data_IF_128096707412
#
_entry.id   IF_128096707412
#
_cell.length_a   1.000
_cell.length_b   1.000
_cell.length_c   1.000
_cell.angle_alpha   90.00
_cell.angle_beta   90.00
_cell.angle_gamma   90.00
#
_symmetry.space_group_name_H-M   'P 1'
#
loop_
_entity.id
_entity.type
_entity.pdbx_description
1 polymer ?
#
# COMPACT_ATOMS: atom_id res chain seq x y z
N UNK A 1 -9.47 34.23 -13.00
CA UNK A 1 -8.72 34.30 -11.77
C UNK A 1 -8.31 32.85 -11.38
N UNK A 2 -9.12 32.15 -11.08
CA UNK A 2 -8.27 30.72 -10.91
C UNK A 2 -7.49 30.11 -12.32
N UNK A 3 -7.83 30.51 -13.51
CA UNK A 3 -6.96 29.79 -14.61
C UNK A 3 -5.96 30.17 -14.57
N UNK A 4 -5.81 31.14 -14.88
CA UNK A 4 -4.12 31.90 -14.43
C UNK A 4 -3.37 31.09 -12.92
N UNK A 5 -3.94 31.25 -11.91
CA UNK A 5 -3.30 30.66 -10.77
C UNK A 5 -2.83 28.86 -10.92
N UNK A 6 -4.18 28.68 -11.65
CA UNK A 6 -4.04 26.71 -12.09
C UNK A 6 -2.36 27.09 -13.10
N UNK A 7 -2.24 27.85 -14.28
CA UNK A 7 -1.27 27.69 -14.82
C UNK A 7 0.20 27.83 -14.12
N UNK A 8 0.34 29.02 -13.39
CA UNK A 8 1.18 29.04 -12.40
C UNK A 8 1.84 27.38 -11.63
N UNK A 9 1.11 27.07 -11.50
CA UNK A 9 1.29 25.41 -10.83
C UNK A 9 1.42 24.39 -11.79
N UNK A 10 0.94 24.53 -12.82
CA UNK A 10 0.77 23.67 -13.65
C UNK A 10 2.12 24.10 -15.18
N UNK A 11 3.11 25.11 -14.70
CA UNK A 11 3.89 25.82 -15.30
C UNK A 11 5.29 24.07 -16.08
N UNK A 12 5.49 23.92 -16.33
CA UNK A 12 6.18 22.76 -16.66
C UNK A 12 8.11 23.07 -15.81
N UNK A 13 8.10 24.58 -16.09
CA UNK A 13 9.39 24.91 -15.04
C UNK A 13 9.60 24.21 -13.44
N UNK A 14 7.92 24.62 -12.79
CA UNK A 14 7.54 24.09 -11.78
C UNK A 14 7.68 22.37 -11.23
N UNK A 15 7.21 21.99 -12.65
CA UNK A 15 7.45 20.11 -12.22
C UNK A 15 7.93 19.85 -11.84
N UNK A 16 9.25 19.70 -12.05
CA UNK A 16 10.60 18.94 -11.20
C UNK A 16 10.88 19.47 -9.63
N UNK A 17 10.73 20.35 -9.31
CA UNK A 17 10.36 20.90 -8.30
C UNK A 17 9.19 20.17 -7.40
N UNK A 18 8.09 20.45 -7.91
CA UNK A 18 6.65 19.70 -6.93
C UNK A 18 7.16 17.96 -7.48
N UNK A 19 7.82 17.48 -7.85
CA UNK A 19 8.20 15.81 -7.67
C UNK A 19 8.86 15.74 -6.80
N UNK A 20 10.23 16.48 -7.06
CA UNK A 20 11.03 16.49 -5.82
C UNK A 20 10.33 16.53 -4.44
N UNK A 21 9.67 17.63 -4.50
CA UNK A 21 8.70 17.91 -3.10
C UNK A 21 8.07 16.54 -3.24
N UNK A 22 7.25 16.06 -3.86
CA UNK A 22 6.16 14.70 -3.43
C UNK A 22 6.67 13.87 -3.11
N UNK A 23 8.16 13.65 -3.87
CA UNK A 23 8.91 12.40 -3.55
C UNK A 23 9.50 12.57 -2.47
N UNK A 24 10.09 13.54 -1.73
CA UNK A 24 10.66 13.64 -0.21
C UNK A 24 9.65 13.27 0.89
N UNK A 25 8.26 13.62 0.24
CA UNK A 25 6.77 13.47 1.45
C UNK A 25 6.33 11.86 1.63
N UNK A 26 6.43 11.27 -0.26
CA UNK A 26 6.31 9.97 0.06
C UNK A 26 7.26 9.15 0.72
N UNK A 27 8.30 9.62 0.68
CA UNK A 27 9.62 8.71 1.57
C UNK A 27 9.21 9.06 2.71
N UNK A 28 9.37 10.02 3.25
CA UNK A 28 8.99 10.55 4.81
C UNK A 28 7.80 9.88 5.54
N UNK A 29 6.84 10.05 4.26
CA UNK A 29 5.32 8.99 5.00
C UNK A 29 5.78 7.76 5.95
N UNK A 30 6.69 7.00 4.55
CA UNK A 30 6.31 5.29 4.34
C UNK A 30 7.57 5.05 4.98
N UNK A 31 8.40 6.22 5.43
CA UNK A 31 9.77 5.47 7.13
C UNK A 31 8.98 5.47 7.98
N UNK A 32 8.10 6.89 8.43
CA UNK A 32 7.61 7.35 9.74
C UNK A 32 6.04 6.36 10.18
N UNK A 33 5.04 5.53 8.72
CA UNK A 33 4.29 5.22 8.85
C UNK A 33 4.06 4.22 10.28
N UNK A 34 2.95 4.49 10.84
CA UNK A 34 2.45 3.60 12.07
C UNK A 34 1.42 2.55 11.52
N UNK A 35 1.52 1.32 11.28
CA UNK A 35 0.80 0.64 10.42
C UNK A 35 -0.54 0.18 10.86
N UNK A 36 -0.37 0.10 12.74
CA UNK A 36 -1.30 -0.08 13.59
C UNK A 36 -2.50 1.28 13.52
N UNK A 37 -2.07 2.33 12.84
CA UNK A 37 -2.96 3.84 12.79
C UNK A 37 -3.61 3.78 11.77
N UNK A 38 -3.60 2.65 10.59
CA UNK A 38 -4.21 3.19 9.40
C UNK A 38 -6.07 2.50 9.46
N UNK A 39 -6.35 2.89 8.64
CA UNK A 39 -8.29 2.41 8.40
C UNK A 39 -8.03 1.13 8.45
N UNK A 40 -9.22 0.74 9.56
CA UNK A 40 -9.60 -1.16 8.72
C UNK A 40 -9.76 -1.20 7.78
N UNK A 41 -10.37 -0.43 6.64
CA UNK A 41 -10.46 -0.94 5.25
C UNK A 41 -9.42 -0.84 4.06
N UNK A 42 -7.81 0.49 4.49
CA UNK A 42 -6.62 0.62 3.85
C UNK A 42 -5.71 -0.51 4.46
N UNK A 43 -5.72 -0.90 5.47
CA UNK A 43 -5.16 -2.62 6.05
C UNK A 43 -5.97 -3.60 5.17
N UNK A 44 -6.76 -3.45 5.07
CA UNK A 44 -7.59 -4.83 4.44
C UNK A 44 -7.04 -4.69 2.76
N UNK A 45 -7.28 -3.71 2.23
CA UNK A 45 -6.64 -3.69 0.90
C UNK A 45 -5.09 -3.99 0.82
N UNK A 46 -4.67 -3.29 1.65
CA UNK A 46 -2.91 -3.47 1.81
C UNK A 46 -2.80 -4.76 1.91
N UNK A 47 -3.18 -5.57 2.86
CA UNK A 47 -3.19 -7.34 3.11
C UNK A 47 -3.73 -7.96 2.07
N UNK A 48 -4.67 -7.48 1.59
CA UNK A 48 -4.79 -8.23 0.36
C UNK A 48 -4.00 -8.34 -0.73
N UNK A 49 -3.48 -7.28 -0.93
CA UNK A 49 -2.46 -7.01 -2.15
C UNK A 49 -1.37 -7.90 -1.81
N UNK A 50 -0.85 -7.34 -0.54
CA UNK A 50 0.30 -8.34 -0.25
C UNK A 50 0.23 -10.38 -0.08
N UNK A 51 -0.92 -10.59 0.31
CA UNK A 51 -1.33 -12.01 -0.16
C UNK A 51 -1.61 -12.86 -1.37
N UNK A 52 -2.26 -11.89 -2.13
CA UNK A 52 -2.19 -12.18 -3.14
C UNK A 52 -0.85 -11.72 -4.42
N UNK A 53 0.24 -11.44 -3.76
CA UNK A 53 1.32 -11.45 -4.41
C UNK A 53 1.09 -9.88 -5.51
N UNK A 54 0.40 -9.13 -5.09
CA UNK A 54 0.44 -7.87 -6.19
C UNK A 54 0.20 -6.64 -5.53
N UNK A 55 1.54 -6.68 -4.59
CA UNK A 55 1.63 -5.49 -3.76
C UNK A 55 2.55 -4.50 -4.31
N UNK A 56 3.31 -4.85 -5.76
CA UNK A 56 3.83 -3.84 -6.68
C UNK A 56 3.16 -4.03 -7.88
N UNK A 57 2.60 -2.40 -8.68
CA UNK A 57 2.70 -2.25 -9.81
C UNK A 57 3.27 -2.78 -11.04
N UNK A 58 4.63 -3.18 -11.20
CA UNK A 58 5.51 -3.27 -11.98
C UNK A 58 6.77 -3.82 -10.65
N UNK A 59 7.01 -5.15 -11.22
CA UNK A 59 7.88 -6.20 -10.26
C UNK A 59 9.90 -5.13 -10.89
N UNK A 60 9.36 -5.22 -11.89
CA UNK A 60 11.02 -4.17 -12.72
C UNK A 60 11.14 -2.60 -11.97
N UNK A 61 9.89 -1.71 -11.84
CA UNK A 61 9.85 -0.59 -11.21
C UNK A 61 9.80 -0.60 -10.24
N UNK A 62 9.19 -1.80 -8.91
CA UNK A 62 8.80 -1.81 -8.17
C UNK A 62 8.58 -0.44 -6.83
N UNK A 63 7.55 -0.29 -7.78
CA UNK A 63 6.57 1.05 -7.27
C UNK A 63 5.27 -0.11 -6.58
N UNK A 64 5.07 0.48 -5.51
CA UNK A 64 3.90 -0.41 -4.62
C UNK A 64 2.86 0.42 -4.77
N UNK A 65 1.42 -0.46 -4.99
CA UNK A 65 0.08 0.07 -4.92
C UNK A 65 -0.03 1.44 -3.89
N UNK A 66 0.76 0.93 -3.03
CA UNK A 66 -0.07 1.99 -1.50
C UNK A 66 0.80 3.17 -2.28
N UNK A 67 2.79 3.07 -2.75
CA UNK A 67 3.13 4.42 -2.86
C UNK A 67 2.93 4.84 -4.32
N UNK A 68 2.11 4.41 -5.33
CA UNK A 68 1.56 5.25 -6.08
C UNK A 68 0.23 6.02 -5.69
N UNK A 69 -1.14 5.24 -4.92
CA UNK A 69 -1.90 5.73 -4.34
C UNK A 69 -1.47 6.90 -3.26
N UNK A 70 -0.35 7.11 -2.57
CA UNK A 70 0.25 8.10 -1.29
C UNK A 70 0.67 9.05 -2.60
N UNK A 71 1.41 8.81 -3.63
CA UNK A 71 1.58 9.90 -4.42
C UNK A 71 0.52 10.51 -5.37
N UNK A 72 -0.91 9.92 -5.59
CA UNK A 72 -1.88 10.39 -5.88
C UNK A 72 -2.72 11.58 -5.40
N UNK A 73 -2.69 11.08 -3.66
CA UNK A 73 -3.36 12.07 -2.67
C UNK A 73 -2.33 12.52 -2.65
N UNK A 74 -1.33 12.79 -1.90
CA UNK A 74 -0.28 13.73 -1.75
C UNK A 74 0.10 14.89 -3.22
N UNK A 75 0.05 14.85 -3.98
CA UNK A 75 0.11 14.81 -5.65
C UNK A 75 -1.09 16.01 -5.53
N UNK A 76 -2.51 16.02 -5.29
CA UNK A 76 -3.77 16.38 -5.25
C UNK A 76 -3.72 17.06 -4.23
N UNK A 77 -3.33 17.35 -2.54
CA UNK A 77 -3.66 17.82 -1.82
C UNK A 77 -2.88 18.57 -1.73
N UNK A 78 -1.31 18.69 -2.31
CA UNK A 78 0.22 19.81 -2.54
C UNK A 78 -0.66 20.67 -3.73
N UNK A 79 -1.45 19.98 -4.83
CA UNK A 79 -1.93 21.18 -5.52
C UNK A 79 -3.14 22.03 -5.03
N UNK A 80 -3.64 21.92 -4.54
CA UNK A 80 -4.96 22.17 -3.59
C UNK A 80 -4.18 23.60 -2.80
N UNK A 81 -3.53 22.88 -2.15
CA UNK A 81 -2.61 23.84 -0.57
C UNK A 81 -1.93 24.62 -1.33
N UNK A 82 -1.46 24.64 -2.57
CA UNK A 82 -0.88 25.62 -3.30
C UNK A 82 -1.60 26.52 -4.24
N UNK A 83 -2.33 26.20 -4.44
CA UNK A 83 -3.45 27.31 -5.11
C UNK A 83 -4.32 27.78 -4.49
N UNK A 84 -4.06 27.23 -3.21
CA UNK A 84 -5.47 28.14 -2.08
C UNK A 84 -3.99 29.20 -1.26
N UNK A 85 -2.70 28.49 -1.45
CA UNK A 85 -1.66 30.42 -1.28
C UNK A 85 -1.54 30.87 -1.63
N UNK A 86 -1.78 30.93 -3.06
CA UNK A 86 -1.46 31.90 -4.58
C UNK A 86 -2.65 32.59 -4.35
N UNK A 87 -3.91 31.86 -4.34
CA UNK A 87 -4.86 32.83 -4.04
C UNK A 87 -5.03 33.88 -2.96
N UNK A 88 -4.65 33.52 -2.16
CA UNK A 88 -4.24 34.39 -0.67
C UNK A 88 -3.12 35.52 -1.08
N UNK A 89 -1.77 35.29 -1.21
CA UNK A 89 -1.21 36.10 -2.14
C UNK A 89 -1.14 37.03 -3.08
N UNK A 90 -1.95 36.35 -4.19
CA UNK A 90 -2.40 37.40 -5.18
C UNK A 90 -3.62 38.22 -4.67
N UNK A 91 -4.43 38.00 -3.43
CA UNK A 91 -5.06 38.59 -3.17
C UNK A 91 -4.20 39.77 -2.14
N UNK A 92 -3.73 39.41 -1.67
CA UNK A 92 -2.71 40.16 -0.80
C UNK A 92 -1.65 41.72 -1.51
N UNK A 93 -1.18 41.29 -2.42
CA UNK A 93 -1.00 42.31 -3.98
C UNK A 93 -1.93 42.89 -4.66
N UNK A 94 -3.46 42.63 -4.76
CA UNK A 94 -4.39 43.22 -4.89
C UNK A 94 -4.19 44.69 -4.26
N UNK A 95 -4.53 44.05 -2.91
CA UNK A 95 -4.56 45.07 -1.18
C UNK A 95 -3.55 46.37 -1.29
N UNK A 96 -2.59 46.21 -1.97
CA UNK A 96 -1.35 46.53 -1.70
C UNK A 96 -0.40 46.53 -0.62
N UNK A 97 -0.74 45.25 -0.40
CA UNK A 97 -0.03 44.97 1.03
C UNK A 97 1.34 43.83 1.29
N UNK A 98 1.60 43.67 -0.19
CA UNK A 98 2.78 42.92 -0.65
C UNK A 98 3.53 44.13 -1.53
N UNK A 99 5.13 43.74 -1.41
CA UNK A 99 6.37 43.90 -2.15
C UNK A 99 6.03 43.17 -3.50
N UNK A 100 5.97 43.88 -5.02
CA UNK A 100 5.93 43.04 -6.16
C UNK A 100 7.49 42.20 -6.04
N UNK A 101 6.34 41.43 -6.00
CA UNK A 101 7.50 39.64 -6.07
C UNK A 101 7.12 39.23 -7.61
N UNK A 102 7.86 38.67 -8.53
CA UNK A 102 7.89 38.03 -9.75
C UNK A 102 6.28 36.96 -9.61
N UNK A 103 5.66 36.56 -10.61
CA UNK A 103 4.88 35.37 -10.17
C UNK A 103 5.27 34.12 -9.79
N UNK A 104 6.68 33.88 -10.41
CA UNK A 104 7.52 32.36 -10.76
C UNK A 104 8.00 32.84 -9.20
N UNK A 105 8.99 33.39 -8.41
CA UNK A 105 9.45 34.00 -7.10
C UNK A 105 8.33 33.41 -6.32
N UNK A 106 7.28 33.79 -6.21
CA UNK A 106 5.88 33.28 -5.38
C UNK A 106 5.40 32.04 -5.52
N UNK A 107 5.51 31.27 -6.39
CA UNK A 107 4.87 30.06 -6.14
C UNK A 107 5.90 29.25 -5.97
N UNK A 108 7.69 29.48 -6.17
CA UNK A 108 8.57 28.95 -5.74
C UNK A 108 8.39 28.30 -4.04
N UNK A 109 7.92 30.26 -3.24
CA UNK A 109 8.09 30.30 -2.18
C UNK A 109 6.70 29.43 -1.63
N UNK A 110 5.65 29.76 -1.99
CA UNK A 110 3.95 28.82 -1.53
C UNK A 110 4.73 27.21 -1.67
N UNK A 111 5.38 27.04 -2.76
CA UNK A 111 5.80 25.47 -2.56
C UNK A 111 7.02 24.86 -1.59
N UNK A 112 7.76 25.75 -1.33
CA UNK A 112 8.44 25.82 0.12
C UNK A 112 7.85 25.78 1.29
N UNK A 113 7.01 26.57 1.35
CA UNK A 113 6.01 26.95 2.70
C UNK A 113 5.35 25.37 2.47
N UNK A 114 4.51 25.15 1.91
CA UNK A 114 3.48 23.93 1.78
C UNK A 114 4.62 22.66 2.46
N UNK A 115 5.62 22.61 1.83
CA UNK A 115 6.40 21.31 2.22
C UNK A 115 6.99 21.67 3.42
N UNK A 116 7.01 22.49 3.83
CA UNK A 116 7.57 22.33 5.41
C UNK A 116 5.99 22.11 5.96
N UNK A 117 5.16 22.49 6.15
CA UNK A 117 4.14 22.48 6.40
C UNK A 117 3.21 20.74 6.72
N UNK A 118 3.15 20.37 5.78
CA UNK A 118 2.83 18.67 5.11
C UNK A 118 3.85 17.75 6.36
N UNK A 119 5.51 17.95 6.83
CA UNK A 119 6.07 17.38 6.97
C UNK A 119 5.50 17.26 9.12
N UNK A 120 4.66 18.49 8.84
CA UNK A 120 4.94 18.50 10.48
C UNK A 120 3.36 18.16 11.65
N UNK A 121 2.79 18.18 10.28
CA UNK A 121 1.39 17.39 11.41
C UNK A 121 0.70 16.52 10.18
N UNK A 122 0.99 16.17 9.05
CA UNK A 122 -0.64 16.26 8.23
C UNK A 122 -0.92 14.87 7.46
N UNK A 123 -0.13 13.61 8.63
CA UNK A 123 -0.36 12.09 8.23
C UNK A 123 -1.87 11.96 8.41
N UNK A 124 -2.49 12.59 9.33
CA UNK A 124 -3.95 11.70 9.60
C UNK A 124 -5.06 12.14 8.78
N UNK A 125 -5.04 13.29 8.26
CA UNK A 125 -6.04 13.36 7.00
C UNK A 125 -5.52 12.89 6.04
N UNK A 126 -4.48 12.30 5.96
CA UNK A 126 -3.84 11.31 4.43
C UNK A 126 -4.56 10.35 4.76
N UNK A 127 -5.14 9.67 5.59
CA UNK A 127 -5.45 7.95 5.84
C UNK A 127 -6.50 7.90 5.24
N UNK A 128 -7.51 9.15 5.39
CA UNK A 128 -8.76 8.68 4.67
C UNK A 128 -8.88 8.81 3.18
N UNK A 129 -8.12 9.51 3.29
CA UNK A 129 -8.08 10.24 1.57
C UNK A 129 -7.01 9.19 0.67
N UNK A 130 -6.19 8.07 1.35
CA UNK A 130 -5.45 6.89 0.95
C UNK A 130 -6.16 5.74 0.83
N UNK A 131 -7.16 5.74 1.33
CA UNK A 131 -8.18 4.42 2.09
C UNK A 131 -9.07 4.62 0.67
N UNK A 132 -9.70 6.00 0.47
CA UNK A 132 -10.38 6.10 -0.97
C UNK A 132 -9.68 6.22 -2.02
N UNK A 133 -8.32 6.88 -2.30
CA UNK A 133 -7.33 6.39 -3.27
C UNK A 133 -7.19 4.94 -3.26
N UNK A 134 -7.08 4.02 -2.29
CA UNK A 134 -6.59 2.82 -2.43
C UNK A 134 -8.20 2.13 -3.14
N UNK A 135 -9.27 2.01 -2.87
CA UNK A 135 -10.45 1.75 -2.75
C UNK A 135 -10.27 1.52 -4.48
N UNK A 136 -10.72 3.13 -5.28
CA UNK A 136 -10.28 3.53 -6.24
C UNK A 136 -9.66 2.70 -7.01
N UNK A 137 -8.22 2.48 -6.97
CA UNK A 137 -7.20 2.39 -7.54
C UNK A 137 -7.89 -0.09 -7.71
N UNK A 138 -8.53 -0.04 -6.45
CA UNK A 138 -8.54 -1.57 -6.65
C UNK A 138 -10.15 -2.12 -7.46
N UNK A 139 -10.53 -1.03 -7.10
CA UNK A 139 -11.81 -0.95 -8.09
C UNK A 139 -11.55 -0.96 -9.81
N UNK A 140 -10.77 0.24 -9.90
CA UNK A 140 -10.26 0.18 -11.32
C UNK A 140 -9.44 -1.12 -12.54
N UNK A 141 -9.24 -1.68 -11.71
CA UNK A 141 -7.83 -1.92 -11.80
C UNK A 141 -8.82 -4.05 -11.73
N UNK A 142 -10.22 -3.96 -11.10
CA UNK A 142 -10.49 -5.64 -11.18
C UNK A 142 -9.84 -6.04 -10.12
N UNK A 143 -9.52 -5.51 -8.64
CA UNK A 143 -8.70 -6.73 -7.98
C UNK A 143 -9.66 -7.04 -6.39
N UNK A 144 -9.93 -7.82 -6.06
CA UNK A 144 -10.83 -8.39 -5.42
C UNK A 144 -10.08 -8.15 -4.02
N UNK A 145 -10.98 -8.34 -2.74
CA UNK A 145 -10.52 -8.01 -1.14
C UNK A 145 -10.66 -9.67 -0.80
N UNK A 146 -9.77 -9.97 0.22
CA UNK A 146 -10.01 -10.95 1.34
C UNK A 146 -10.99 -10.45 2.27
N UNK A 147 -12.02 -10.87 2.14
CA UNK A 147 -12.83 -10.36 3.62
C UNK A 147 -12.32 -10.67 4.90
N UNK A 148 -11.61 -11.69 5.15
CA UNK A 148 -11.06 -11.81 7.17
C UNK A 148 -9.74 -11.20 6.80
N UNK A 149 -9.25 -9.97 5.51
CA UNK A 149 -8.21 -9.27 6.15
C UNK A 149 -8.41 -7.92 6.61
N UNK A 150 -10.58 -7.45 6.49
CA UNK A 150 -10.53 -6.66 7.46
C UNK A 150 -10.52 -6.45 9.13
N UNK A 151 -10.08 -7.88 9.59
CA UNK A 151 -10.18 -7.98 10.70
C UNK A 151 -8.57 -8.00 11.63
N UNK A 152 -7.97 -8.29 10.31
CA UNK A 152 -6.22 -7.85 10.68
C UNK A 152 -5.20 -7.44 11.03
N UNK A 153 -4.45 -7.18 11.53
CA UNK A 153 -3.20 -5.66 11.57
C UNK A 153 -2.68 -6.58 10.34
N UNK A 154 -1.88 -5.27 9.67
CA UNK A 154 -1.36 -5.52 8.66
C UNK A 154 0.05 -6.24 8.97
N UNK A 155 0.54 -7.12 7.96
CA UNK A 155 1.09 -7.66 8.04
C UNK A 155 2.03 -8.46 6.83
N UNK A 156 3.33 -8.74 6.18
CA UNK A 156 3.91 -9.46 5.35
C UNK A 156 4.98 -10.87 5.91
N UNK A 157 5.33 -11.64 5.19
CA UNK A 157 6.34 -12.76 5.46
C UNK A 157 7.58 -12.47 4.50
N UNK A 158 8.58 -11.90 5.11
CA UNK A 158 9.79 -11.85 4.31
C UNK A 158 10.55 -13.06 4.14
N UNK A 159 10.64 -13.62 3.05
CA UNK A 159 11.70 -14.61 2.27
C UNK A 159 12.92 -14.66 3.05
N UNK A 160 13.60 -13.64 3.23
CA UNK A 160 14.63 -13.55 3.20
C UNK A 160 15.23 -13.68 4.63
N UNK A 161 14.42 -13.09 5.92
CA UNK A 161 14.87 -13.44 7.27
C UNK A 161 13.81 -14.79 7.43
N UNK A 162 12.90 -14.95 6.64
CA UNK A 162 11.87 -16.11 7.26
C UNK A 162 10.96 -15.59 8.61
N UNK A 163 10.48 -14.09 8.16
CA UNK A 163 10.30 -13.90 9.30
C UNK A 163 8.35 -13.00 9.15
N UNK A 164 7.60 -12.82 10.09
CA UNK A 164 6.43 -11.68 10.03
C UNK A 164 6.97 -10.71 10.39
N UNK A 165 6.23 -9.51 9.76
CA UNK A 165 6.98 -8.09 9.82
C UNK A 165 5.43 -7.32 9.72
N UNK A 166 5.36 -6.71 10.53
CA UNK A 166 4.08 -5.98 10.75
C UNK A 166 4.63 -4.18 10.22
N UNK A 167 5.20 -3.97 9.84
CA UNK A 167 6.09 -2.48 8.86
C UNK A 167 5.62 -2.69 7.73
N UNK A 168 5.47 -1.57 6.92
CA UNK A 168 5.71 -1.66 5.24
C UNK A 168 6.93 -2.56 4.87
N UNK A 169 6.97 -3.07 3.92
CA UNK A 169 7.92 -3.62 2.96
C UNK A 169 8.65 -2.53 2.64
N UNK A 170 9.76 -2.02 2.94
CA UNK A 170 10.83 -1.35 3.05
C UNK A 170 11.96 -1.61 1.33
N UNK A 171 11.62 -1.04 0.82
CA UNK A 171 12.30 -1.59 -0.83
C UNK A 171 13.42 -0.83 -0.71
N UNK A 172 14.62 -1.39 -0.37
CA UNK A 172 15.89 -0.88 -1.25
C UNK A 172 16.47 -2.38 -1.37
N UNK A 173 16.87 -2.40 -2.59
CA UNK A 173 17.72 -2.88 -3.35
C UNK A 173 19.18 -4.21 -3.07
N UNK A 174 18.20 -5.06 -4.55
CA UNK A 174 19.34 -5.81 -4.30
C UNK A 174 18.98 -7.50 -3.65
N UNK A 175 18.41 -8.09 -5.03
CA UNK A 175 18.24 -9.71 -4.85
C UNK A 175 19.82 -9.96 -4.98
N UNK A 176 20.59 -10.18 -3.97
CA UNK A 176 21.24 -11.67 -4.05
C UNK A 176 20.93 -12.57 -3.20
N UNK A 177 20.80 -14.03 -3.28
CA UNK A 177 20.43 -15.40 -2.05
C UNK A 177 19.59 -15.31 -1.77
N UNK A 178 18.67 -16.10 -3.17
CA UNK A 178 17.51 -17.31 -3.04
C UNK A 178 17.87 -18.27 -2.94
N UNK A 179 17.87 -18.37 -1.68
CA UNK A 179 18.67 -20.42 -1.84
C UNK A 179 17.04 -20.86 -1.67
N UNK A 180 17.48 -21.82 -2.62
CA UNK A 180 16.10 -23.02 -2.91
C UNK A 180 16.49 -23.71 -2.04
N UNK A 181 14.84 -23.58 -1.15
CA UNK A 181 14.33 -24.34 -0.19
C UNK A 181 13.91 -25.74 -0.69
N UNK A 182 14.01 -27.22 -1.14
CA UNK A 182 13.86 -28.28 -1.65
C UNK A 182 12.47 -28.72 -1.34
N UNK A 183 11.85 -29.35 -1.76
CA UNK A 183 10.48 -29.67 -1.24
C UNK A 183 10.53 -31.16 -1.29
N UNK A 184 9.88 -31.27 0.03
CA UNK A 184 9.65 -32.45 0.57
C UNK A 184 8.39 -32.58 0.72
N UNK A 185 7.93 -33.77 0.47
CA UNK A 185 6.66 -34.66 0.32
C UNK A 185 5.93 -34.59 1.73
N UNK A 186 4.56 -34.08 1.08
CA UNK A 186 3.04 -34.90 1.54
C UNK A 186 3.37 -35.86 2.80
N UNK A 187 3.12 -35.33 4.03
CA UNK A 187 1.68 -35.96 4.73
C UNK A 187 1.88 -35.22 6.48
N UNK A 188 0.75 -34.42 6.77
CA UNK A 188 0.55 -33.68 7.92
C UNK A 188 -0.97 -33.55 8.28
N UNK A 189 -1.53 -35.10 9.12
CA UNK A 189 -2.33 -35.75 9.61
C UNK A 189 -2.54 -34.01 10.94
N UNK A 190 -3.70 -33.84 10.72
CA UNK A 190 -4.74 -32.85 11.49
C UNK A 190 -4.06 -32.64 13.29
N UNK A 191 -3.53 -32.04 13.55
CA UNK A 191 -2.63 -32.10 15.08
C UNK A 191 -3.49 -30.41 15.66
N UNK A 192 -4.34 -30.57 16.40
CA UNK A 192 -5.00 -30.10 17.19
C UNK A 192 -4.10 -29.08 17.92
N UNK A 193 -4.79 -27.15 18.09
CA UNK A 193 -3.67 -26.57 18.60
C UNK A 193 -2.86 -25.82 17.84
N UNK A 194 -2.81 -25.57 16.43
CA UNK A 194 -2.30 -24.90 15.51
C UNK A 194 -2.72 -23.70 14.79
N UNK A 195 -1.97 -22.77 14.84
CA UNK A 195 -2.33 -21.24 14.32
C UNK A 195 -2.51 -20.99 12.93
N UNK A 196 -3.36 -20.66 12.30
CA UNK A 196 -3.86 -20.21 10.62
C UNK A 196 -2.74 -18.93 10.47
N UNK A 197 -1.69 -18.80 9.59
CA UNK A 197 -0.91 -18.03 9.83
C UNK A 197 -1.35 -16.99 8.70
N UNK A 198 -2.82 -17.29 7.91
CA UNK A 198 -3.77 -16.67 7.57
C UNK A 198 -4.59 -15.44 8.77
N UNK A 199 -5.07 -16.38 9.52
CA UNK A 199 -6.31 -15.73 10.47
C UNK A 199 -5.74 -15.21 11.67
N UNK A 200 -4.50 -16.19 12.30
CA UNK A 200 -4.02 -15.92 13.48
C UNK A 200 -4.35 -16.56 14.63
N UNK A 201 -6.16 -17.37 14.23
CA UNK A 201 -6.58 -18.54 15.22
C UNK A 201 -6.17 -20.12 14.73
N UNK A 202 -6.32 -19.81 16.68
CA UNK A 202 -5.96 -21.43 16.59
C UNK A 202 -7.46 -22.22 15.80
N UNK A 203 -7.72 -23.64 15.57
CA UNK A 203 -8.75 -24.63 15.33
C UNK A 203 -9.78 -24.02 15.53
N UNK A 204 -10.32 -23.69 14.99
CA UNK A 204 -11.62 -22.47 15.78
C UNK A 204 -12.59 -23.71 15.80
N UNK A 205 -13.11 -23.79 16.96
CA UNK A 205 -14.25 -24.71 17.61
C UNK A 205 -15.67 -24.01 17.07
N UNK A 206 -15.46 -22.94 15.96
CA UNK A 206 -16.93 -22.25 15.66
C UNK A 206 -17.10 -21.79 14.04
N UNK A 207 -16.21 -22.70 13.32
CA UNK A 207 -16.39 -22.91 11.67
C UNK A 207 -17.79 -23.87 11.57
N UNK A 208 -18.85 -23.62 11.53
CA UNK A 208 -20.51 -24.43 11.88
C UNK A 208 -19.99 -25.27 10.50
N UNK A 209 -18.93 -25.76 9.70
CA UNK A 209 -19.11 -26.97 8.37
C UNK A 209 -18.36 -27.52 9.33
N UNK A 210 -17.72 -28.96 10.07
CA UNK A 210 -17.08 -29.58 9.64
C UNK A 210 -16.37 -30.51 9.04
N UNK A 211 -16.35 -29.71 7.73
CA UNK A 211 -15.62 -29.94 6.74
C UNK A 211 -14.66 -29.02 6.15
N UNK A 212 -14.30 -27.86 6.65
CA UNK A 212 -13.92 -26.34 6.17
C UNK A 212 -13.20 -26.43 7.85
N UNK A 213 -12.92 -26.93 8.98
CA UNK A 213 -12.18 -26.26 9.76
C UNK A 213 -10.68 -26.82 10.14
N UNK A 214 -10.28 -27.76 8.94
CA UNK A 214 -9.34 -28.07 9.18
C UNK A 214 -8.15 -27.40 8.43
N UNK A 215 -7.04 -27.43 9.12
CA UNK A 215 -5.81 -26.62 9.17
C UNK A 215 -5.41 -27.79 8.20
N UNK A 216 -4.47 -26.76 7.09
CA UNK A 216 -3.17 -27.49 6.44
C UNK A 216 -2.18 -26.73 6.75
N UNK A 217 -1.17 -27.55 5.97
CA UNK A 217 0.16 -27.37 6.59
C UNK A 217 1.30 -27.38 5.17
N UNK A 218 1.16 -26.19 4.43
CA UNK A 218 1.99 -26.20 3.13
C UNK A 218 3.22 -26.96 2.76
N UNK A 219 3.99 -27.13 1.70
CA UNK A 219 4.83 -27.16 1.79
C UNK A 219 6.05 -26.47 2.25
N UNK A 220 5.91 -25.32 2.08
CA UNK A 220 6.77 -24.35 3.24
C UNK A 220 6.51 -24.13 4.66
N UNK A 221 6.40 -25.04 5.05
CA UNK A 221 5.83 -25.05 6.83
C UNK A 221 4.29 -24.39 7.40
N UNK A 222 4.12 -23.33 6.31
CA UNK A 222 2.95 -22.32 6.79
C UNK A 222 2.01 -23.51 7.41
N UNK A 223 0.97 -22.84 8.36
CA UNK A 223 -0.21 -23.60 8.29
C UNK A 223 -1.24 -22.50 8.28
N UNK A 224 -2.39 -23.29 7.62
CA UNK A 224 -3.70 -22.11 7.08
C UNK A 224 -4.93 -23.19 7.22
N UNK A 225 -5.53 -22.63 7.76
CA UNK A 225 -7.33 -23.37 7.57
C UNK A 225 -7.63 -23.77 5.92
N UNK A 226 -7.92 -24.45 5.86
CA UNK A 226 -8.25 -24.97 4.19
C UNK A 226 -9.40 -23.99 3.97
N UNK A 227 -10.29 -23.15 4.39
CA UNK A 227 -10.62 -22.14 4.00
C UNK A 227 -10.27 -20.92 3.66
N UNK A 228 -9.28 -20.61 4.63
CA UNK A 228 -8.36 -19.40 4.51
C UNK A 228 -7.56 -19.37 3.39
N UNK A 229 -7.00 -20.60 3.09
CA UNK A 229 -6.06 -21.17 2.07
C UNK A 229 -6.72 -20.75 0.55
N UNK A 230 -8.14 -21.42 0.89
CA UNK A 230 -8.89 -21.55 -0.57
C UNK A 230 -9.44 -20.16 -1.05
N UNK A 231 -9.84 -19.36 -0.23
CA UNK A 231 -10.34 -17.49 -0.56
C UNK A 231 -9.01 -16.93 -0.75
N UNK A 232 -7.75 -16.87 -0.76
CA UNK A 232 -6.56 -16.71 -1.33
C UNK A 232 -6.29 -17.32 -2.41
N UNK A 233 -6.57 -18.80 -2.78
CA UNK A 233 -5.92 -19.43 -3.83
C UNK A 233 -6.74 -18.45 -5.14
N UNK A 234 -8.27 -18.40 -4.81
CA UNK A 234 -9.73 -18.26 -5.49
C UNK A 234 -9.52 -16.77 -5.89
N UNK A 235 -9.47 -15.59 -5.17
CA UNK A 235 -9.08 -14.34 -5.17
C UNK A 235 -7.52 -14.33 -6.07
N UNK A 236 -6.65 -15.20 -6.10
CA UNK A 236 -5.43 -15.00 -6.49
C UNK A 236 -5.52 -15.60 -8.02
N UNK A 237 -6.05 -16.33 -8.36
CA UNK A 237 -6.64 -16.79 -9.70
C UNK A 237 -7.63 -15.99 -10.87
N UNK A 238 -8.30 -15.47 -9.72
CA UNK A 238 -9.12 -14.67 -10.46
C UNK A 238 -8.86 -13.18 -11.23
N UNK A 239 -7.95 -13.19 -10.49
CA UNK A 239 -7.02 -12.14 -11.32
C UNK A 239 -5.89 -12.04 -12.60
N UNK A 240 -6.68 -11.19 -13.38
CA UNK A 240 -6.14 -11.03 -14.78
C UNK A 240 -4.91 -11.47 -15.13
N UNK A 241 -4.06 -11.36 -14.12
CA UNK A 241 -2.68 -11.76 -14.91
C UNK A 241 -2.13 -13.08 -13.96
N UNK A 242 -2.96 -13.66 -13.82
CA UNK A 242 -2.96 -15.10 -12.73
C UNK A 242 -3.48 -16.19 -13.10
N UNK A 243 -4.55 -15.82 -14.48
CA UNK A 243 -5.81 -16.48 -15.13
C UNK A 243 -5.27 -17.81 -15.63
N UNK A 244 -4.02 -18.25 -15.95
CA UNK A 244 -3.43 -19.17 -16.73
C UNK A 244 -2.45 -20.18 -15.40
N UNK A 245 -1.70 -19.09 -14.63
CA UNK A 245 -1.00 -20.51 -13.32
C UNK A 245 -1.73 -21.47 -13.22
N UNK A 246 -1.18 -22.47 -13.21
CA UNK A 246 -1.31 -23.93 -12.31
C UNK A 246 -1.21 -24.42 -11.03
N UNK A 247 -0.37 -23.44 -10.42
CA UNK A 247 0.32 -23.52 -8.96
C UNK A 247 0.01 -22.10 -8.45
N UNK A 248 -0.66 -21.70 -7.16
CA UNK A 248 -0.85 -20.46 -6.21
C UNK A 248 0.17 -20.78 -5.53
N UNK A 249 1.35 -19.25 -5.38
CA UNK A 249 2.24 -19.06 -4.31
C UNK A 249 1.07 -18.98 -2.86
N UNK A 250 1.90 -19.84 -2.19
CA UNK A 250 1.93 -19.37 -0.67
C UNK A 250 1.34 -18.16 0.04
N UNK A 251 0.68 -17.57 0.24
CA UNK A 251 0.03 -15.90 0.89
C UNK A 251 1.34 -15.53 1.77
N UNK A 252 2.40 -16.46 2.81
CA UNK A 252 3.20 -15.69 3.19
C UNK A 252 5.08 -15.89 2.22
N UNK A 253 5.37 -16.69 2.06
CA UNK A 253 6.82 -17.14 1.30
C UNK A 253 6.84 -17.59 0.29
N UNK A 254 5.43 -17.66 -0.63
CA UNK A 254 5.48 -17.79 -2.64
C UNK A 254 6.47 -19.33 -2.43
N UNK A 255 6.25 -20.01 -2.17
CA UNK A 255 6.80 -21.47 -2.22
C UNK A 255 5.23 -21.92 -3.17
N UNK A 256 5.48 -22.67 -3.86
CA UNK A 256 4.60 -23.11 -4.93
C UNK A 256 3.18 -24.05 -4.00
N UNK A 257 2.51 -23.78 -4.22
CA UNK A 257 1.51 -24.88 -3.66
C UNK A 257 0.84 -25.31 -4.81
N UNK A 258 0.84 -26.04 -5.42
CA UNK A 258 0.10 -27.44 -6.52
C UNK A 258 -1.37 -27.54 -5.94
#
# INVERSE_FOLDING_TARGET
>A
MDARISALYDDEANAPLINDAINVLVNTIQKNIITHNLSRHLTAIMNSWIRTHSWYIDHKIRMSKFEHCLRNVLSREMRRHVIDLLKIRDKEYEYGLGSSVNEDDLALEVLRVSMSEFSSNYFWDINVKLSIEAELYQQNNGESLIDRDFERPFSWFSKRTMSTHYRLPHVASHANNVIPLEVLALDFKHVPGWECSICLEVDSVNHVNLFTSHCVRTACKHIFHMACLDDCKRVYLEQKENHNKICVPCPLCRAPIY
#
